data_IF_212057193420
#
_entry.id   IF_212057193420
#
_cell.length_a   1.000
_cell.length_b   1.000
_cell.length_c   1.000
_cell.angle_alpha   90.00
_cell.angle_beta   90.00
_cell.angle_gamma   90.00
#
_symmetry.space_group_name_H-M   'P 1'
#
loop_
_entity.id
_entity.type
_entity.pdbx_description
1 polymer ?
#
# COMPACT_ATOMS: atom_id res chain seq x y z
N UNK A 1 -21.64 1.08 -21.70
CA UNK A 1 -22.69 1.65 -20.58
C UNK A 1 -21.59 2.55 -19.53
N UNK A 2 -22.16 3.57 -19.41
CA UNK A 2 -21.16 4.78 -18.45
C UNK A 2 -22.35 4.99 -17.52
N UNK A 3 -23.11 4.78 -17.10
CA UNK A 3 -23.70 5.18 -15.83
C UNK A 3 -23.24 4.06 -14.90
N UNK A 4 -23.21 2.86 -15.40
CA UNK A 4 -22.69 1.80 -14.35
C UNK A 4 -21.25 2.27 -13.55
N UNK A 5 -20.45 3.60 -13.84
CA UNK A 5 -19.21 4.48 -13.17
C UNK A 5 -19.53 4.75 -12.03
N UNK A 6 -21.23 5.40 -12.14
CA UNK A 6 -21.44 6.15 -11.66
C UNK A 6 -22.43 5.90 -10.33
N UNK A 7 -22.29 6.52 -9.07
CA UNK A 7 -23.11 5.53 -8.03
C UNK A 7 -24.66 6.69 -7.97
N UNK A 8 -24.52 8.09 -8.15
CA UNK A 8 -25.85 8.73 -8.08
C UNK A 8 -25.96 9.59 -9.19
N UNK A 9 -25.13 9.04 -10.65
CA UNK A 9 -24.94 10.31 -11.69
C UNK A 9 -23.51 10.97 -11.63
N UNK A 10 -22.74 10.85 -10.38
CA UNK A 10 -21.74 12.15 -9.98
C UNK A 10 -20.33 11.29 -9.66
N UNK A 11 -20.62 10.86 -8.61
CA UNK A 11 -19.66 10.04 -7.75
C UNK A 11 -19.10 8.48 -8.56
N UNK A 12 -17.85 8.47 -8.81
CA UNK A 12 -17.88 6.99 -8.80
C UNK A 12 -18.40 5.90 -7.92
N UNK A 13 -18.76 4.85 -8.70
CA UNK A 13 -18.58 3.52 -8.24
C UNK A 13 -16.85 3.23 -7.83
N UNK A 14 -16.95 2.09 -7.18
CA UNK A 14 -15.40 0.72 -7.13
C UNK A 14 -15.10 0.48 -8.85
N UNK A 15 -15.74 0.75 -9.54
CA UNK A 15 -15.41 -0.07 -10.67
C UNK A 15 -15.21 1.70 -11.71
N UNK A 16 -15.76 2.61 -11.82
CA UNK A 16 -15.12 4.21 -12.14
C UNK A 16 -14.15 4.48 -11.43
N UNK A 17 -13.75 3.85 -10.60
CA UNK A 17 -12.73 4.40 -9.67
C UNK A 17 -11.41 3.55 -9.66
N UNK A 18 -11.68 1.87 -10.04
CA UNK A 18 -10.73 1.82 -10.36
C UNK A 18 -10.29 2.29 -12.23
N UNK A 19 -11.26 2.21 -13.14
CA UNK A 19 -10.83 2.41 -14.56
C UNK A 19 -9.96 3.71 -14.31
N UNK A 20 -10.45 4.69 -13.67
CA UNK A 20 -9.55 6.09 -13.59
C UNK A 20 -8.02 5.34 -13.38
N UNK A 21 -7.60 4.37 -12.28
CA UNK A 21 -6.55 4.46 -11.65
C UNK A 21 -5.74 3.43 -12.91
N UNK A 22 -6.22 2.45 -13.45
CA UNK A 22 -5.86 2.22 -14.76
C UNK A 22 -5.36 3.30 -15.66
N UNK A 23 -5.98 3.86 -15.69
CA UNK A 23 -5.79 4.70 -16.87
C UNK A 23 -4.48 5.82 -15.99
N UNK A 24 -4.25 6.26 -14.81
CA UNK A 24 -3.56 7.39 -13.87
C UNK A 24 -2.25 6.40 -14.01
N UNK A 25 -2.11 4.52 -13.62
CA UNK A 25 -0.83 4.36 -13.29
C UNK A 25 0.05 4.52 -14.30
N UNK A 26 -0.21 3.90 -15.78
CA UNK A 26 1.15 4.03 -16.23
C UNK A 26 1.60 5.86 -16.67
N UNK A 27 1.26 6.73 -16.40
CA UNK A 27 1.66 8.39 -16.37
C UNK A 27 1.76 8.01 -15.01
N UNK A 28 2.13 7.87 -13.74
CA UNK A 28 2.28 7.75 -12.41
C UNK A 28 3.47 7.10 -12.47
N UNK A 29 3.64 6.31 -12.93
CA UNK A 29 5.21 4.73 -13.49
C UNK A 29 5.97 5.92 -13.78
N UNK A 30 5.65 6.83 -15.34
CA UNK A 30 6.70 7.29 -16.04
C UNK A 30 6.79 8.84 -15.32
N UNK A 31 6.20 9.04 -14.13
CA UNK A 31 6.92 10.57 -13.26
C UNK A 31 7.32 10.75 -12.16
N UNK A 32 7.04 9.32 -11.43
CA UNK A 32 7.55 9.35 -10.11
C UNK A 32 8.47 8.12 -9.68
N UNK A 33 9.25 8.60 -9.41
CA UNK A 33 10.28 7.34 -8.90
C UNK A 33 9.59 6.62 -8.19
N UNK A 34 10.46 5.05 -7.76
CA UNK A 34 9.86 4.20 -6.98
C UNK A 34 10.19 4.62 -5.17
N UNK A 35 9.21 5.02 -5.09
CA UNK A 35 9.15 5.62 -3.57
C UNK A 35 9.93 4.11 -2.68
N UNK A 36 10.33 4.54 -2.16
CA UNK A 36 11.59 3.43 -1.17
C UNK A 36 10.19 3.16 0.21
N UNK A 37 10.60 1.85 0.13
CA UNK A 37 9.43 1.11 1.59
C UNK A 37 10.50 1.39 3.22
N UNK A 38 9.56 2.46 3.73
CA UNK A 38 10.28 3.01 4.91
C UNK A 38 10.42 2.22 5.91
N UNK A 39 9.74 1.24 5.60
CA UNK A 39 10.11 0.23 7.00
C UNK A 39 10.48 -1.60 6.47
N UNK A 40 11.35 -1.87 7.48
CA UNK A 40 11.64 -3.18 6.83
C UNK A 40 10.74 -4.16 6.20
N UNK A 41 11.12 -5.00 5.43
CA UNK A 41 9.41 -6.03 5.48
C UNK A 41 9.20 -7.17 7.18
N UNK A 42 8.29 -7.08 7.60
CA UNK A 42 8.08 -7.58 8.67
C UNK A 42 8.23 -8.61 9.19
N UNK A 43 8.78 -9.75 8.35
CA UNK A 43 9.26 -11.01 8.18
C UNK A 43 11.06 -10.79 8.29
N UNK A 44 11.85 -9.83 7.67
CA UNK A 44 12.58 -9.21 8.29
C UNK A 44 13.26 -8.68 9.51
N UNK A 45 12.12 -8.23 10.47
CA UNK A 45 12.00 -8.18 11.37
C UNK A 45 12.54 -9.67 12.84
N UNK A 46 13.91 -9.12 13.35
CA UNK A 46 14.07 -10.41 14.09
C UNK A 46 12.82 -11.01 14.66
N UNK A 47 12.69 -12.64 14.89
CA UNK A 47 11.62 -13.16 15.66
C UNK A 47 12.05 -12.87 16.98
N UNK A 48 13.24 -12.52 17.49
CA UNK A 48 13.59 -12.66 19.03
C UNK A 48 12.68 -11.17 19.58
N UNK A 49 11.47 -12.07 20.47
CA UNK A 49 10.27 -11.70 21.05
C UNK A 49 11.53 -10.38 21.97
N UNK A 50 10.52 -8.69 22.25
CA UNK A 50 11.12 -7.83 23.17
C UNK A 50 11.48 -8.61 24.22
N UNK A 51 10.41 -9.55 24.82
CA UNK A 51 10.83 -9.72 26.18
C UNK A 51 12.26 -11.48 26.48
N UNK A 52 13.03 -11.47 25.56
CA UNK A 52 13.72 -12.17 25.17
C UNK A 52 15.23 -11.66 25.65
N UNK A 53 14.99 -10.43 25.22
CA UNK A 53 16.13 -9.53 25.13
C UNK A 53 17.07 -9.72 26.88
N UNK A 54 16.04 -9.60 28.00
CA UNK A 54 15.97 -8.95 29.43
C UNK A 54 16.97 -10.97 29.90
N UNK A 55 17.13 -11.38 29.10
CA UNK A 55 17.93 -12.85 29.83
C UNK A 55 19.32 -12.97 29.60
N UNK A 56 20.20 -11.81 29.33
CA UNK A 56 20.95 -12.20 29.21
C UNK A 56 22.29 -11.05 30.37
N UNK A 57 21.83 -10.83 31.08
CA UNK A 57 22.96 -10.39 32.58
C UNK A 57 22.59 -11.61 33.06
N UNK A 58 24.16 -11.86 33.07
CA UNK A 58 24.65 -12.78 34.52
C UNK A 58 24.98 -11.85 35.46
N UNK A 59 24.60 -11.83 36.74
CA UNK A 59 24.92 -11.34 38.19
C UNK A 59 26.29 -12.46 38.17
#
# INVERSE_FOLDING_TARGET
DWPRFLIDGLHFTSDGATLIYELLKPILEKKIDASEMLMPDWRDISSVKPEDASKSVPV
#
